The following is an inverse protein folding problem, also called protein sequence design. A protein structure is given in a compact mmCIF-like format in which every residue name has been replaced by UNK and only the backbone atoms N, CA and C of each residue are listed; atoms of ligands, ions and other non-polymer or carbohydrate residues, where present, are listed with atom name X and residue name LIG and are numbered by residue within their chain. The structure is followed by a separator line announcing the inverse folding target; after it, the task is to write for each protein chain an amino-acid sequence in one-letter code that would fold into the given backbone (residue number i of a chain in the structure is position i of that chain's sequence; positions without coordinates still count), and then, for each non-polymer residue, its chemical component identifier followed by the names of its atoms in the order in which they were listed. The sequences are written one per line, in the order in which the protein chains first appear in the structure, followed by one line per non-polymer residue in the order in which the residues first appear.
data_IF_052351220697
#
_entry.id   IF_052351220697
#
_cell.length_a   1.000
_cell.length_b   1.000
_cell.length_c   1.000
_cell.angle_alpha   90.00
_cell.angle_beta   90.00
_cell.angle_gamma   90.00
#
_symmetry.space_group_name_H-M   'P 1'
#
loop_
_entity.id
_entity.type
_entity.pdbx_description
1 polymer ?
#
# COMPACT_ATOMS: atom_id res chain seq x y z
N UNK A 1 -24.55 -25.96 15.20
CA UNK A 1 -23.29 -25.40 14.85
C UNK A 1 -23.33 -24.92 13.49
N UNK A 2 -23.79 -25.08 12.25
CA UNK A 2 -23.50 -24.29 10.94
C UNK A 2 -23.91 -23.29 10.61
N UNK A 3 -24.77 -22.33 11.44
CA UNK A 3 -24.96 -21.38 11.50
C UNK A 3 -23.85 -20.04 12.41
N UNK A 4 -23.30 -20.91 13.26
CA UNK A 4 -22.37 -20.20 14.33
C UNK A 4 -21.18 -20.03 13.51
N UNK A 5 -20.97 -20.69 12.76
CA UNK A 5 -19.54 -20.66 12.01
C UNK A 5 -19.63 -19.50 10.46
N UNK A 6 -20.91 -19.51 10.34
CA UNK A 6 -21.31 -18.10 9.21
C UNK A 6 -21.10 -16.81 10.09
N UNK A 7 -21.50 -16.41 11.41
CA UNK A 7 -21.56 -15.84 11.76
C UNK A 7 -20.44 -15.06 12.96
N UNK A 8 -19.50 -16.07 12.22
CA UNK A 8 -17.71 -15.89 13.25
C UNK A 8 -16.67 -15.71 11.66
N UNK A 9 -17.19 -15.71 10.68
CA UNK A 9 -16.70 -15.34 9.27
C UNK A 9 -17.08 -14.14 8.70
N UNK A 10 -17.97 -13.38 9.00
CA UNK A 10 -18.35 -11.91 8.79
C UNK A 10 -17.77 -10.81 9.05
N UNK A 11 -17.13 -10.94 10.07
CA UNK A 11 -16.40 -9.69 10.75
C UNK A 11 -14.95 -9.41 9.95
N UNK A 12 -14.53 -10.90 9.31
CA UNK A 12 -13.27 -10.96 8.88
C UNK A 12 -13.22 -10.85 7.11
N UNK A 13 -14.52 -10.67 6.58
CA UNK A 13 -14.29 -10.55 5.27
C UNK A 13 -14.59 -8.65 5.31
N UNK A 14 -15.37 -8.10 5.82
CA UNK A 14 -15.45 -6.63 6.27
C UNK A 14 -14.04 -6.32 6.48
N UNK A 15 -13.32 -6.94 7.42
CA UNK A 15 -11.80 -6.11 8.03
C UNK A 15 -11.16 -6.15 6.30
N UNK A 16 -11.65 -7.36 5.83
CA UNK A 16 -10.51 -7.43 4.45
C UNK A 16 -10.76 -6.44 3.41
N UNK A 17 -12.31 -6.05 3.26
CA UNK A 17 -12.43 -5.23 2.42
C UNK A 17 -12.49 -3.43 2.47
N UNK A 18 -12.66 -3.63 3.42
CA UNK A 18 -12.08 -2.65 4.10
C UNK A 18 -10.28 -1.89 4.57
N UNK A 19 -9.61 -2.93 4.31
CA UNK A 19 -7.72 -2.93 4.00
C UNK A 19 -7.87 -2.78 2.58
N UNK A 20 -8.44 -3.79 1.74
CA UNK A 20 -8.26 -3.29 0.18
C UNK A 20 -9.13 -2.01 -0.26
N UNK A 21 -9.92 -1.39 0.02
CA UNK A 21 -10.58 -0.23 -0.67
C UNK A 21 -9.23 1.19 0.82
N UNK A 22 -8.44 0.57 1.07
CA UNK A 22 -7.56 1.68 1.39
C UNK A 22 -6.39 1.58 1.18
N UNK A 23 -5.82 0.37 0.57
CA UNK A 23 -4.98 0.50 0.34
C UNK A 23 -4.90 0.38 -1.43
N UNK A 24 -5.95 0.35 -2.28
CA UNK A 24 -6.70 1.48 -3.32
C UNK A 24 -6.30 2.22 -3.22
N UNK A 25 -6.93 3.06 -2.49
CA UNK A 25 -6.90 4.72 -2.12
C UNK A 25 -5.59 5.15 -1.74
N UNK A 26 -4.80 4.95 -1.01
CA UNK A 26 -3.02 4.72 -0.64
C UNK A 26 -2.68 4.90 -2.22
N UNK A 27 -2.73 3.60 -2.77
CA UNK A 27 -1.77 3.50 -4.21
C UNK A 27 -2.44 4.76 -5.14
N UNK A 28 -3.95 5.04 -5.39
CA UNK A 28 -4.38 5.70 -6.19
C UNK A 28 -3.87 7.62 -5.71
N UNK A 29 -3.65 7.63 -4.34
CA UNK A 29 -2.68 8.86 -3.90
C UNK A 29 -1.30 9.24 -4.14
N UNK A 30 -0.19 7.77 -4.76
CA UNK A 30 0.66 8.01 -4.90
C UNK A 30 0.99 8.52 -5.89
N UNK A 31 0.12 8.21 -7.33
CA UNK A 31 0.04 8.31 -8.51
C UNK A 31 -0.52 9.97 -8.40
N UNK A 32 -1.36 10.45 -7.29
CA UNK A 32 -1.85 11.88 -7.72
C UNK A 32 -0.33 12.62 -7.06
N UNK A 33 0.31 12.49 -6.27
CA UNK A 33 1.42 13.06 -6.01
C UNK A 33 2.18 12.86 -6.53
N UNK A 34 2.59 12.08 -7.67
CA UNK A 34 3.79 12.06 -8.27
C UNK A 34 3.43 12.68 -9.65
N UNK A 35 1.71 12.35 -10.52
CA UNK A 35 1.89 13.69 -11.59
C UNK A 35 1.96 14.98 -10.86
N UNK A 36 1.67 15.21 -9.70
CA UNK A 36 1.85 16.98 -9.43
C UNK A 36 3.28 17.64 -9.32
N UNK A 37 4.60 15.91 -9.49
CA UNK A 37 6.12 16.45 -9.17
C UNK A 37 6.48 16.18 -7.68
N UNK A 38 5.57 15.53 -6.79
CA UNK A 38 5.71 15.24 -5.49
C UNK A 38 5.90 14.00 -4.91
N UNK A 39 7.21 14.05 -4.94
CA UNK A 39 7.88 11.81 -4.89
C UNK A 39 7.85 12.19 -3.13
N UNK A 40 7.97 13.09 -2.35
CA UNK A 40 8.12 12.58 -0.96
C UNK A 40 6.67 12.18 -0.24
N UNK A 41 5.62 13.07 -0.49
CA UNK A 41 4.46 12.74 -0.12
C UNK A 41 3.48 10.71 -0.68
N UNK A 42 4.33 10.81 -1.81
CA UNK A 42 3.44 9.06 -2.78
C UNK A 42 4.26 8.40 -1.11
N UNK A 43 6.09 8.49 -1.49
CA UNK A 43 6.36 7.59 -0.48
C UNK A 43 5.89 7.05 0.97
N UNK A 44 5.27 8.49 1.43
CA UNK A 44 4.83 8.34 2.96
C UNK A 44 3.78 7.71 2.54
N UNK A 45 2.55 8.03 1.70
CA UNK A 45 1.71 7.49 1.70
C UNK A 45 1.31 6.37 1.66
N UNK A 46 2.50 5.19 0.81
CA UNK A 46 2.96 3.95 0.62
C UNK A 46 3.46 3.54 1.77
N UNK A 47 4.46 3.86 2.78
CA UNK A 47 4.64 3.37 3.78
C UNK A 47 4.20 2.69 4.69
N UNK A 48 2.74 2.77 4.72
CA UNK A 48 1.87 2.59 5.37
C UNK A 48 1.40 1.19 4.68
N UNK A 49 1.64 0.81 3.30
CA UNK A 49 0.96 0.04 2.64
C UNK A 49 2.46 -1.28 3.04
N UNK A 50 3.50 -0.86 3.03
CA UNK A 50 4.71 -1.71 3.34
C UNK A 50 4.52 -2.00 4.47
N UNK A 51 4.34 -1.44 5.91
CA UNK A 51 4.30 -1.59 6.75
C UNK A 51 3.41 -2.88 7.45
N UNK A 52 2.31 -2.52 6.78
CA UNK A 52 1.05 -3.99 6.29
C UNK A 52 1.24 -5.19 6.21
N UNK A 53 2.30 -4.85 4.43
CA UNK A 53 2.42 -6.19 3.95
C UNK A 53 4.01 -5.79 3.42
N UNK A 54 4.75 -6.04 4.80
CA UNK A 54 6.40 -6.36 4.79
C UNK A 54 6.85 -7.28 3.51
N UNK A 55 7.87 -7.05 2.39
CA UNK A 55 7.79 -7.53 1.46
C UNK A 55 6.91 -7.56 0.30
N UNK A 56 5.36 -7.16 0.07
CA UNK A 56 4.81 -6.44 -0.87
C UNK A 56 5.51 -6.05 -2.17
N UNK A 57 5.18 -7.56 -3.50
CA UNK A 57 6.16 -7.01 -4.29
C UNK A 57 5.73 -5.38 -4.95
N UNK A 58 4.35 -5.38 -4.88
CA UNK A 58 4.05 -3.97 -5.69
C UNK A 58 4.30 -3.08 -5.04
N UNK A 59 4.18 -3.19 -3.73
CA UNK A 59 4.65 -1.91 -3.20
C UNK A 59 5.53 -1.81 -3.12
N UNK A 60 6.73 -2.42 -2.69
CA UNK A 60 8.11 -2.65 -2.83
C UNK A 60 8.78 -1.99 -4.39
N UNK A 61 7.79 -2.39 -5.46
CA UNK A 61 8.28 -1.86 -7.06
C UNK A 61 7.89 -0.42 -6.58
N UNK A 62 6.80 -0.06 -6.35
CA UNK A 62 6.48 1.48 -6.39
C UNK A 62 6.82 2.47 -5.62
N UNK A 63 7.52 2.16 -4.28
CA UNK A 63 8.87 2.95 -3.70
C UNK A 63 9.77 2.87 -4.17
N UNK A 64 10.73 2.07 -5.28
CA UNK A 64 11.48 1.89 -5.43
C UNK A 64 11.59 2.88 -6.70
N UNK A 65 10.63 2.81 -7.30
CA UNK A 65 10.44 4.07 -8.49
C UNK A 65 10.22 5.27 -7.81
N UNK A 66 9.74 5.70 -6.72
CA UNK A 66 9.40 6.96 -6.68
C UNK A 66 10.47 7.73 -5.39
N UNK A 67 11.61 6.27 -4.94
CA UNK A 67 12.69 6.93 -4.73
C UNK A 67 13.82 6.98 -5.62
N UNK A 68 13.88 6.41 -6.83
CA UNK A 68 14.79 6.56 -7.92
C UNK A 68 14.36 8.30 -8.65
N UNK A 69 12.88 8.54 -8.42
CA UNK A 69 12.05 10.01 -8.92
C UNK A 69 12.79 11.54 -8.20
N UNK A 70 13.17 10.79 -6.70
CA UNK A 70 13.41 11.39 -5.84
C UNK A 70 15.17 11.87 -5.90
N UNK A 71 15.79 11.08 -6.44
CA UNK A 71 17.46 10.71 -6.46
C UNK A 71 17.67 9.76 -5.42
N UNK A 72 17.18 9.27 -4.40
CA UNK A 72 17.38 8.38 -3.57
C UNK A 72 17.22 7.38 -4.15
N UNK A 73 18.60 6.85 -4.56
CA UNK A 73 18.83 5.49 -5.42
C UNK A 73 19.50 3.99 -4.35
N UNK A 74 19.89 4.53 -3.11
CA UNK A 74 20.06 4.16 -2.40
C UNK A 74 19.18 2.88 -2.07
N UNK A 75 17.35 3.49 -1.76
CA UNK A 75 16.25 3.11 -1.50
C UNK A 75 15.46 2.71 -2.79
N UNK A 76 16.18 3.08 -3.99
CA UNK A 76 15.01 2.40 -4.75
C UNK A 76 15.68 1.08 -5.53
N UNK A 77 16.76 0.95 -4.85
CA UNK A 77 16.90 -0.67 -4.86
C UNK A 77 16.21 -1.66 -3.76
N UNK A 78 15.76 -2.39 -3.95
CA UNK A 78 15.26 -3.40 -3.21
C UNK A 78 14.98 -3.55 -1.86
N UNK A 79 13.72 -2.99 -0.93
CA UNK A 79 13.95 -2.42 0.61
C UNK A 79 13.31 -3.77 1.09
#
# INVERSE_FOLDING_TARGET
MRHLILLLSLPIELALSLSYERIKKDYYKSFVYEKLGDYKNPIRVLMEVDKAYPNGYTVNLRLGWLYYLLGNYENSIYQ
#
